data_IF_414380948464
#
_entry.id   IF_414380948464
#
_cell.length_a   1.000
_cell.length_b   1.000
_cell.length_c   1.000
_cell.angle_alpha   90.00
_cell.angle_beta   90.00
_cell.angle_gamma   90.00
#
_symmetry.space_group_name_H-M   'P 1'
#
loop_
_entity.id
_entity.type
_entity.pdbx_description
1 polymer ?
#
# COMPACT_ATOMS: atom_id res chain seq x y z
N UNK A 1 -3.71 -13.32 -1.38
CA UNK A 1 -4.05 -11.69 -1.82
C UNK A 1 -3.44 -11.00 -0.31
N UNK A 2 -2.42 -9.91 -0.84
CA UNK A 2 -1.54 -9.04 -0.31
C UNK A 2 -2.82 -8.21 0.91
N UNK A 3 -1.88 -7.70 1.89
CA UNK A 3 -2.71 -6.83 2.78
C UNK A 3 -2.23 -5.61 2.74
N UNK A 4 -3.23 -4.64 2.86
CA UNK A 4 -3.08 -3.30 3.04
C UNK A 4 -1.76 -3.02 3.88
N UNK A 5 -0.63 -2.14 4.18
CA UNK A 5 0.02 -1.73 4.85
C UNK A 5 -0.14 0.02 5.48
N UNK A 6 -0.40 0.16 6.36
CA UNK A 6 -0.34 1.22 6.87
C UNK A 6 0.99 1.71 7.71
N UNK A 7 1.06 2.95 6.35
CA UNK A 7 1.99 3.80 6.46
C UNK A 7 2.04 4.85 7.65
N UNK A 8 3.11 4.79 8.86
CA UNK A 8 3.47 6.14 9.58
C UNK A 8 3.85 7.71 8.75
N UNK A 9 3.48 8.40 8.55
CA UNK A 9 4.86 9.48 8.62
C UNK A 9 4.97 10.26 9.77
N UNK A 10 6.01 10.42 9.24
CA UNK A 10 6.87 11.75 10.55
C UNK A 10 7.88 13.00 9.93
N UNK A 11 7.71 14.15 10.73
CA UNK A 11 8.40 14.94 10.45
C UNK A 11 7.29 16.19 10.25
N UNK A 12 8.20 16.98 11.18
CA UNK A 12 7.31 18.43 11.81
C UNK A 12 7.83 19.14 12.81
N UNK A 13 7.40 20.49 12.98
CA UNK A 13 7.70 21.04 14.09
C UNK A 13 6.70 20.88 14.93
N UNK A 14 6.82 20.60 16.42
CA UNK A 14 6.12 19.87 17.02
C UNK A 14 4.74 20.56 17.70
N UNK A 15 4.82 22.08 17.00
CA UNK A 15 4.17 23.28 17.71
C UNK A 15 3.06 23.78 17.27
N UNK A 16 2.70 23.29 16.12
CA UNK A 16 1.49 23.57 14.91
C UNK A 16 0.76 22.35 14.29
N UNK A 17 -0.66 22.33 14.19
CA UNK A 17 -0.83 21.28 13.09
C UNK A 17 -0.43 21.28 11.80
N UNK A 18 0.91 20.31 11.83
CA UNK A 18 1.47 19.98 10.73
C UNK A 18 0.24 18.93 9.25
N UNK A 19 -0.02 19.56 8.34
CA UNK A 19 -0.20 18.95 6.83
C UNK A 19 0.41 18.31 6.23
N UNK A 20 0.80 16.87 5.64
CA UNK A 20 1.52 15.95 5.59
C UNK A 20 0.89 16.38 3.78
N UNK A 21 1.68 16.31 2.59
CA UNK A 21 1.37 15.99 1.50
C UNK A 21 2.36 15.03 0.76
N UNK A 22 1.78 14.58 -0.05
CA UNK A 22 2.58 13.07 -0.64
C UNK A 22 2.72 13.85 -2.03
N UNK A 23 4.41 13.84 -2.13
CA UNK A 23 5.00 14.74 -3.29
C UNK A 23 5.42 13.91 -4.66
N UNK A 24 5.67 12.16 -4.39
CA UNK A 24 5.77 11.63 -5.51
C UNK A 24 4.68 10.40 -5.29
N UNK A 25 4.19 9.51 -5.87
CA UNK A 25 3.46 8.12 -5.69
C UNK A 25 4.50 6.86 -5.87
N UNK A 26 3.71 5.97 -5.58
CA UNK A 26 4.76 4.97 -5.32
C UNK A 26 4.32 4.31 -6.74
N UNK A 27 5.63 2.80 -6.90
CA UNK A 27 5.63 2.58 -9.01
C UNK A 27 4.78 1.27 -8.67
N UNK A 28 4.69 0.50 -7.83
CA UNK A 28 4.33 -0.76 -7.64
C UNK A 28 3.25 -1.33 -6.66
N UNK A 29 2.09 0.22 -6.75
CA UNK A 29 0.95 0.21 -5.45
C UNK A 29 0.52 1.13 -5.58
N UNK A 30 -0.65 1.38 -4.85
CA UNK A 30 -1.51 2.66 -4.41
C UNK A 30 -1.58 2.73 -3.15
N UNK A 31 -1.85 4.68 -2.70
CA UNK A 31 -2.50 4.91 -1.93
C UNK A 31 -3.14 5.17 -2.16
N UNK A 32 -3.79 5.34 -0.53
CA UNK A 32 -5.02 5.65 -0.16
C UNK A 32 -4.91 6.64 1.56
N UNK A 33 -5.57 7.47 1.28
CA UNK A 33 -6.05 8.11 2.69
C UNK A 33 -6.33 7.20 3.91
N UNK A 34 -6.81 7.11 5.61
CA UNK A 34 -6.69 6.73 6.12
C UNK A 34 -8.55 6.46 6.25
N UNK A 35 -9.15 7.35 5.49
CA UNK A 35 -10.46 7.03 5.61
C UNK A 35 -11.12 6.41 3.97
N UNK A 36 -10.09 5.74 3.44
CA UNK A 36 -10.15 4.78 1.87
C UNK A 36 -10.10 5.66 0.78
N UNK A 37 -9.99 7.01 0.95
CA UNK A 37 -10.12 8.27 -0.61
C UNK A 37 -8.39 7.58 -1.18
N UNK A 38 -8.41 7.58 -2.18
CA UNK A 38 -7.48 6.99 -3.36
C UNK A 38 -6.58 8.51 -3.44
N UNK A 39 -5.37 8.38 -3.69
CA UNK A 39 -4.53 9.13 -3.63
C UNK A 39 -3.67 9.06 -5.10
N UNK A 40 -4.53 9.81 -5.76
CA UNK A 40 -3.88 9.26 -7.52
C UNK A 40 -3.27 10.78 -8.02
N UNK A 41 -2.74 11.36 -7.28
CA UNK A 41 -2.25 12.68 -7.55
C UNK A 41 -0.74 13.24 -6.49
N UNK A 42 0.12 13.90 -7.26
CA UNK A 42 0.79 14.74 -6.71
C UNK A 42 1.20 15.80 -6.83
N UNK A 43 1.47 16.99 -6.21
CA UNK A 43 1.04 17.04 -4.70
C UNK A 43 -0.01 16.69 -3.92
N UNK A 44 -0.12 16.24 -3.09
CA UNK A 44 -1.93 15.53 -2.33
C UNK A 44 -1.75 16.23 -1.14
N UNK A 45 -2.64 16.30 -0.34
CA UNK A 45 -2.91 16.46 0.83
C UNK A 45 -3.47 15.21 1.75
N UNK A 46 -3.17 14.85 3.00
CA UNK A 46 -3.05 14.15 3.78
C UNK A 46 -4.11 14.66 4.38
N UNK A 47 -5.59 14.78 5.08
CA UNK A 47 -6.34 15.41 5.29
C UNK A 47 -7.42 14.19 6.33
N UNK A 48 -7.45 12.89 5.89
CA UNK A 48 -7.83 12.11 6.90
C UNK A 48 -8.15 12.01 8.30
N UNK A 49 -7.42 13.02 8.95
CA UNK A 49 -7.25 13.48 10.12
C UNK A 49 -6.15 12.26 11.24
N UNK A 50 -5.18 11.48 10.59
CA UNK A 50 -4.54 10.72 10.63
C UNK A 50 -3.14 10.88 9.70
N UNK A 51 -2.07 10.87 11.04
CA UNK A 51 -0.23 11.09 10.71
C UNK A 51 -0.23 9.62 9.07
N UNK A 52 -0.86 9.09 9.04
CA UNK A 52 -0.51 7.81 8.21
C UNK A 52 -1.35 7.58 6.87
N UNK A 53 -1.08 6.77 6.09
CA UNK A 53 -1.43 5.96 4.89
C UNK A 53 -1.62 5.14 4.36
N UNK A 54 -2.51 4.77 3.89
CA UNK A 54 -2.80 3.38 3.39
C UNK A 54 -2.21 2.31 2.19
N UNK A 55 -1.09 1.63 1.82
CA UNK A 55 0.25 1.15 1.12
C UNK A 55 -0.85 0.12 0.80
N UNK A 56 -1.70 0.41 -0.91
CA UNK A 56 -1.96 -2.18 -1.14
C UNK A 56 -0.96 -1.88 -2.83
N UNK A 57 -0.19 -2.90 -2.19
CA UNK A 57 0.84 -3.69 -3.43
C UNK A 57 0.17 -4.26 -4.25
N UNK A 58 1.06 -3.92 -5.39
CA UNK A 58 0.59 -4.94 -7.06
C UNK A 58 0.36 -6.32 -6.56
N UNK A 59 -0.82 -6.86 -6.67
CA UNK A 59 -1.03 -8.44 -6.59
C UNK A 59 0.28 -9.48 -7.05
N UNK A 60 0.40 -10.06 -5.55
CA UNK A 60 1.50 -11.55 -5.51
C UNK A 60 2.62 -10.13 -5.47
N UNK A 61 3.03 -8.98 -4.96
CA UNK A 61 3.91 -8.00 -5.14
C UNK A 61 5.08 -8.39 -3.68
N UNK A 62 6.30 -8.59 -3.76
CA UNK A 62 7.22 -9.03 -2.11
C UNK A 62 8.30 -7.99 -3.25
N UNK A 63 9.52 -8.31 -2.36
CA UNK A 63 10.52 -7.47 -1.43
C UNK A 63 10.99 -6.56 -0.53
N UNK A 64 12.28 -6.15 -0.20
CA UNK A 64 12.60 -5.22 0.72
C UNK A 64 13.97 -4.44 0.48
N UNK A 65 13.96 -3.62 -0.31
CA UNK A 65 12.79 -2.63 -0.41
C UNK A 65 11.62 -2.68 -1.67
N UNK A 66 10.50 -2.88 -1.66
CA UNK A 66 9.99 -3.25 -2.28
C UNK A 66 9.31 -1.96 -3.27
N UNK A 67 8.87 -0.85 -2.81
CA UNK A 67 8.81 0.50 -3.77
C UNK A 67 9.05 1.75 -2.61
N UNK A 68 8.73 2.84 -3.37
CA UNK A 68 8.88 4.16 -2.24
C UNK A 68 7.59 5.01 -2.88
N UNK A 69 7.88 6.03 -2.12
CA UNK A 69 7.03 7.11 -2.06
C UNK A 69 7.52 8.30 -1.37
N UNK A 70 7.17 9.08 -2.00
CA UNK A 70 7.88 10.52 -1.32
C UNK A 70 7.00 11.23 -0.28
N UNK A 71 7.15 12.43 0.35
CA UNK A 71 6.05 13.24 1.10
C UNK A 71 7.06 14.12 2.00
N UNK A 72 6.29 15.29 2.06
CA UNK A 72 6.95 16.38 3.10
C UNK A 72 5.99 16.93 3.95
N UNK A 73 6.30 17.96 4.86
CA UNK A 73 5.22 18.33 6.16
C UNK A 73 5.31 19.93 5.61
N UNK A 74 3.88 20.34 5.87
CA UNK A 74 3.60 21.78 6.10
C UNK A 74 2.70 22.43 6.70
N UNK A 75 3.25 23.63 7.07
CA UNK A 75 3.19 24.02 8.85
C UNK A 75 2.37 25.14 8.55
N UNK A 76 1.60 25.50 7.19
CA UNK A 76 0.86 26.68 6.92
C UNK A 76 1.20 27.80 6.51
N UNK A 77 2.76 27.57 6.40
CA UNK A 77 3.68 28.63 5.89
C UNK A 77 4.49 28.27 4.24
N UNK A 78 5.41 27.16 4.86
CA UNK A 78 6.44 26.63 4.43
C UNK A 78 6.71 24.89 4.11
N UNK A 79 7.10 24.48 3.38
CA UNK A 79 7.35 22.86 3.24
C UNK A 79 8.26 22.43 3.44
N UNK A 80 8.33 21.01 4.12
CA UNK A 80 9.80 20.48 4.55
C UNK A 80 10.81 20.03 3.20
N UNK A 81 11.61 19.75 3.60
CA UNK A 81 12.29 18.75 2.16
C UNK A 81 11.33 17.70 2.16
N UNK A 82 11.83 17.21 0.63
CA UNK A 82 10.87 15.68 0.37
C UNK A 82 11.80 14.39 1.46
N UNK A 83 10.80 13.49 2.03
CA UNK A 83 11.46 12.52 2.47
C UNK A 83 10.74 11.24 2.07
N UNK A 84 11.61 10.12 2.00
CA UNK A 84 10.84 8.93 0.78
C UNK A 84 10.74 8.22 2.14
N UNK A 85 9.28 7.30 1.96
CA UNK A 85 9.01 6.37 2.66
C UNK A 85 9.04 4.94 2.10
N UNK A 86 10.44 4.81 2.61
CA UNK A 86 10.23 2.89 1.59
C UNK A 86 9.57 1.73 2.40
N UNK A 87 8.96 1.23 1.17
CA UNK A 87 7.99 0.28 1.45
C UNK A 87 8.66 -1.55 1.60
N UNK A 88 8.18 -2.17 2.61
CA UNK A 88 8.93 -3.56 2.23
C UNK A 88 7.52 -4.40 2.15
N UNK A 89 7.33 -5.27 1.64
CA UNK A 89 6.21 -5.90 1.47
C UNK A 89 6.71 -7.98 1.30
N UNK A 90 6.69 -8.46 2.96
CA UNK A 90 7.06 -9.46 3.03
C UNK A 90 6.24 -10.64 1.98
N UNK A 91 6.65 -11.37 1.48
CA UNK A 91 5.55 -12.54 0.62
C UNK A 91 5.18 -13.34 1.81
N UNK A 92 3.92 -13.70 1.45
CA UNK A 92 2.90 -14.53 2.50
C UNK A 92 2.90 -15.70 1.04
N UNK A 93 3.06 -17.19 1.35
CA UNK A 93 2.77 -17.96 1.09
C UNK A 93 2.09 -18.40 1.01
N UNK A 94 0.95 -18.55 -0.26
CA UNK A 94 -0.58 -19.11 -0.17
C UNK A 94 -0.75 -20.56 -0.68
N UNK A 95 -1.63 -21.33 0.01
CA UNK A 95 -1.05 -22.80 0.12
C UNK A 95 -2.03 -23.10 -1.29
N UNK A 96 -1.50 -24.05 -2.16
CA UNK A 96 -1.96 -24.59 -3.33
C UNK A 96 -3.24 -24.85 -2.79
N UNK A 97 -5.02 -24.49 -3.39
CA UNK A 97 -6.32 -24.83 -3.46
C UNK A 97 -6.42 -26.19 -4.35
N UNK A 98 -5.97 -27.94 -3.32
CA UNK A 98 -6.69 -28.94 -4.55
C UNK A 98 -8.20 -28.62 -4.93
N UNK A 99 -8.48 -28.74 -5.84
CA UNK A 99 -9.34 -28.68 -6.84
C UNK A 99 -10.25 -30.15 -6.27
N UNK A 100 -11.09 -30.41 -6.20
CA UNK A 100 -11.76 -31.91 -6.29
C UNK A 100 -11.78 -32.42 -7.73
N UNK A 101 -11.23 -33.10 -8.49
CA UNK A 101 -11.98 -33.79 -9.64
C UNK A 101 -12.83 -35.22 -9.41
N UNK A 102 -13.96 -35.22 -9.84
CA UNK A 102 -14.62 -36.45 -9.56
C UNK A 102 -14.47 -37.10 -11.01
N UNK A 103 -13.70 -37.82 -10.61
CA UNK A 103 -13.52 -39.03 -11.76
C UNK A 103 -14.77 -40.11 -11.73
N UNK A 104 -15.43 -39.95 -12.76
CA UNK A 104 -16.46 -40.79 -12.94
C UNK A 104 -15.71 -42.25 -13.81
N UNK A 105 -15.26 -43.17 -13.43
CA UNK A 105 -14.78 -44.39 -14.25
C UNK A 105 -16.48 -44.56 -14.47
N UNK A 106 -16.92 -44.64 -15.77
CA UNK A 106 -18.19 -45.50 -16.44
C UNK A 106 -17.65 -47.25 -16.46
N UNK A 107 -17.61 -47.68 -15.51
CA UNK A 107 -17.31 -49.18 -15.51
C UNK A 107 -18.69 -49.68 -15.85
N UNK A 108 -18.45 -50.64 -17.11
CA UNK A 108 -19.06 -51.71 -17.99
C UNK A 108 -19.88 -51.60 -19.44
N UNK A 109 -18.63 -52.06 -20.31
CA UNK A 109 -19.23 -53.80 -20.81
C UNK A 109 -18.21 -54.48 -20.89
N UNK A 110 -17.87 -55.65 -20.47
CA UNK A 110 -17.22 -56.35 -21.13
C UNK A 110 -17.61 -57.24 -22.33
N UNK A 111 -17.05 -57.17 -23.61
CA UNK A 111 -17.21 -57.78 -24.94
C UNK A 111 -18.37 -57.99 -25.51
#
# INVERSE_FOLDING_TARGET
EDTPVRVQLHGGDVSGGVTYYIATLPSKGKLYQMDGTPIESSPFPVTSGETAVMYAPDADGFGAPYDVFKYQAYDGERFSYKVGATIMVTPVNDPPLARSATVTTEEGKEV
#
